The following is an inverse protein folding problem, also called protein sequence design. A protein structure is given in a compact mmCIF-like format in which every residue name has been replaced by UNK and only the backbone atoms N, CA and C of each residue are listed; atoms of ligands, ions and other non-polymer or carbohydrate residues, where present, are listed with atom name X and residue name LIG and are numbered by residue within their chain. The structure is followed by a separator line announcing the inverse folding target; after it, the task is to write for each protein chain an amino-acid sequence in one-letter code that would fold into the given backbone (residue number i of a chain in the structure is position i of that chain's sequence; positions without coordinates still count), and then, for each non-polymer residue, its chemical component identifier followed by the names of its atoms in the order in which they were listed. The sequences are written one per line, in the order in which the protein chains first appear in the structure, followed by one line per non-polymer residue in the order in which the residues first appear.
data_IF_494803969497
#
_entry.id   IF_494803969497
#
_cell.length_a   1.000
_cell.length_b   1.000
_cell.length_c   1.000
_cell.angle_alpha   90.00
_cell.angle_beta   90.00
_cell.angle_gamma   90.00
#
_symmetry.space_group_name_H-M   'P 1'
#
loop_
_entity.id
_entity.type
_entity.pdbx_description
1 polymer ?
#
# COMPACT_ATOMS: atom_id res chain seq x y z
N UNK A 1 15.96 19.94 36.89
CA UNK A 1 16.07 18.00 36.11
C UNK A 1 14.53 17.34 36.18
N UNK A 2 13.63 17.85 36.81
CA UNK A 2 12.47 17.31 36.78
C UNK A 2 11.76 17.33 35.10
N UNK A 3 12.02 18.56 34.80
CA UNK A 3 11.39 19.13 33.96
C UNK A 3 11.82 18.02 32.28
N UNK A 4 13.52 18.11 32.76
CA UNK A 4 14.08 17.30 30.94
C UNK A 4 14.13 16.06 31.16
N UNK A 5 13.51 15.35 32.28
CA UNK A 5 12.64 14.17 32.47
C UNK A 5 11.57 13.84 32.26
N UNK A 6 10.90 14.36 32.40
CA UNK A 6 9.49 14.91 31.60
C UNK A 6 9.23 15.03 30.03
N UNK A 7 10.45 15.46 29.58
CA UNK A 7 10.21 16.11 28.46
C UNK A 7 10.76 14.67 27.47
N UNK A 8 12.06 14.28 27.92
CA UNK A 8 12.43 12.86 27.78
C UNK A 8 10.98 11.87 28.03
N UNK A 9 10.53 11.85 28.65
CA UNK A 9 9.62 10.86 28.97
C UNK A 9 8.34 11.08 28.29
N UNK A 10 8.05 12.12 27.62
CA UNK A 10 7.65 12.70 26.43
C UNK A 10 7.51 12.51 25.15
N UNK A 11 8.98 12.53 24.73
CA UNK A 11 9.32 12.13 23.61
C UNK A 11 9.76 10.66 23.37
N UNK A 12 9.94 10.07 24.59
CA UNK A 12 9.81 8.40 24.37
C UNK A 12 8.89 7.86 24.16
N UNK A 13 7.91 8.43 24.33
CA UNK A 13 6.18 7.69 24.31
C UNK A 13 5.80 8.61 23.13
N UNK A 14 5.97 9.25 22.33
CA UNK A 14 6.37 9.61 20.85
C UNK A 14 7.15 8.67 20.42
N UNK A 15 7.76 8.50 20.40
CA UNK A 15 8.54 7.28 19.48
C UNK A 15 8.02 6.14 19.03
N UNK A 16 7.56 5.74 20.27
CA UNK A 16 6.19 4.31 20.31
C UNK A 16 4.67 4.75 19.15
N UNK A 17 4.61 5.81 18.74
CA UNK A 17 3.25 6.06 17.73
C UNK A 17 3.85 5.76 16.49
N UNK A 18 4.68 5.53 15.80
CA UNK A 18 5.13 4.87 14.70
C UNK A 18 4.59 4.05 13.66
N UNK A 19 3.89 3.08 14.18
CA UNK A 19 3.26 1.68 13.79
C UNK A 19 1.91 2.05 13.77
N UNK A 20 1.39 2.27 14.72
CA UNK A 20 -0.35 2.66 14.82
C UNK A 20 -0.65 3.95 14.02
N UNK A 21 -1.24 3.11 12.83
CA UNK A 21 -1.87 4.30 11.45
C UNK A 21 -3.33 3.75 11.57
N UNK A 22 -3.69 4.59 12.52
CA UNK A 22 -5.79 4.08 12.85
C UNK A 22 -6.68 4.52 11.28
N UNK A 23 -5.69 4.92 10.33
CA UNK A 23 -6.52 5.37 9.04
C UNK A 23 -6.25 4.13 8.67
N UNK A 24 -4.73 4.07 8.19
CA UNK A 24 -5.14 2.11 7.58
C UNK A 24 -5.47 1.09 8.16
N UNK A 25 -5.61 0.68 9.94
CA UNK A 25 -5.95 -0.38 10.17
C UNK A 25 -7.06 -0.88 9.93
N UNK A 26 -8.14 -0.27 9.29
CA UNK A 26 -9.75 -1.03 8.83
C UNK A 26 -9.14 -1.32 8.02
N UNK A 27 -8.49 -0.85 6.80
CA UNK A 27 -7.92 -1.24 5.49
C UNK A 27 -7.52 -2.76 5.74
N UNK A 28 -6.45 -2.78 6.43
CA UNK A 28 -5.68 -3.78 7.01
C UNK A 28 -6.52 -4.98 7.33
N UNK A 29 -7.33 -4.75 8.22
CA UNK A 29 -8.13 -5.97 8.37
C UNK A 29 -8.94 -6.69 7.68
N UNK A 30 -9.41 -5.40 6.55
CA UNK A 30 -10.36 -6.38 5.35
C UNK A 30 -9.21 -6.63 4.09
N UNK A 31 -7.90 -6.22 4.27
CA UNK A 31 -6.97 -6.82 3.20
C UNK A 31 -7.07 -8.27 3.73
N UNK A 32 -6.44 -8.37 5.23
CA UNK A 32 -6.11 -10.09 6.13
C UNK A 32 -7.03 -10.71 5.53
N UNK A 33 -8.37 -10.11 5.78
CA UNK A 33 -9.64 -11.12 5.65
C UNK A 33 -9.73 -11.65 4.61
N UNK A 34 -9.96 -10.69 3.23
CA UNK A 34 -10.10 -11.67 1.98
C UNK A 34 -9.27 -12.57 1.79
N UNK A 35 -7.48 -12.50 1.80
CA UNK A 35 -6.43 -13.47 2.07
C UNK A 35 -6.92 -14.45 3.07
N UNK A 36 -7.33 -14.19 4.29
CA UNK A 36 -7.62 -15.47 4.66
C UNK A 36 -9.08 -16.24 4.47
N UNK A 37 -9.93 -15.51 3.26
CA UNK A 37 -11.09 -15.75 2.60
C UNK A 37 -10.37 -16.70 1.76
N UNK A 38 -9.68 -16.19 0.69
CA UNK A 38 -9.18 -16.74 -0.37
C UNK A 38 -8.20 -18.30 -0.25
N UNK A 39 -7.79 -18.31 1.07
CA UNK A 39 -7.18 -19.59 1.69
C UNK A 39 -8.83 -20.44 1.67
N UNK A 40 -9.80 -20.37 2.68
CA UNK A 40 -10.82 -21.24 2.89
C UNK A 40 -10.92 -21.34 1.72
N UNK A 41 -11.40 -20.54 0.54
CA UNK A 41 -12.28 -21.29 -0.73
C UNK A 41 -11.38 -21.90 -1.36
N UNK A 42 -10.36 -21.41 -1.31
CA UNK A 42 -9.50 -22.94 -2.36
C UNK A 42 -8.91 -24.01 -1.91
N UNK A 43 -9.13 -24.09 -0.33
CA UNK A 43 -9.16 -25.37 0.34
C UNK A 43 -7.43 -25.49 0.66
N UNK A 44 -6.38 -24.58 0.60
CA UNK A 44 -4.88 -24.36 0.82
C UNK A 44 -4.95 -24.32 2.20
N UNK A 45 -3.67 -24.87 2.60
CA UNK A 45 -3.47 -24.73 4.27
C UNK A 45 -3.59 -23.31 4.77
N UNK A 46 -4.24 -22.81 5.65
CA UNK A 46 -4.65 -21.67 6.22
C UNK A 46 -3.16 -21.34 7.17
N UNK A 47 -2.78 -20.11 6.62
CA UNK A 47 -1.89 -19.31 7.02
C UNK A 47 -2.23 -18.05 7.60
N UNK A 48 -3.23 -17.77 7.26
CA UNK A 48 -4.14 -16.83 8.25
C UNK A 48 -4.76 -16.88 8.80
N UNK A 49 -4.75 -16.46 10.41
CA UNK A 49 -5.30 -16.84 11.60
C UNK A 49 -6.24 -17.90 11.48
N UNK A 50 -5.16 -19.02 11.38
CA UNK A 50 -5.63 -20.24 11.48
C UNK A 50 -6.75 -20.98 12.48
N UNK A 51 -6.11 -20.12 13.82
CA UNK A 51 -7.29 -20.03 15.03
C UNK A 51 -8.17 -19.78 15.68
N UNK A 52 -8.59 -18.78 14.13
CA UNK A 52 -9.76 -18.08 13.99
C UNK A 52 -10.94 -19.27 13.92
N UNK A 53 -10.53 -19.98 12.81
CA UNK A 53 -11.53 -20.88 12.58
C UNK A 53 -11.53 -22.21 13.16
N UNK A 54 -11.07 -22.43 13.84
CA UNK A 54 -10.81 -23.15 15.45
C UNK A 54 -11.64 -22.74 16.54
N UNK A 55 -12.11 -21.80 16.68
CA UNK A 55 -12.49 -20.85 17.38
C UNK A 55 -14.11 -21.05 17.36
N UNK A 56 -14.16 -20.65 16.20
CA UNK A 56 -15.99 -20.71 15.88
C UNK A 56 -16.15 -22.09 15.43
N UNK A 57 -15.82 -22.85 15.09
CA UNK A 57 -15.62 -24.56 14.24
C UNK A 57 -15.98 -24.05 12.54
N UNK A 58 -16.04 -23.17 12.17
CA UNK A 58 -16.11 -22.55 10.66
C UNK A 58 -15.42 -21.53 10.12
N UNK A 59 -15.51 -21.54 8.76
CA UNK A 59 -14.74 -20.02 8.77
C UNK A 59 -15.44 -18.64 9.51
N UNK A 60 -14.40 -17.94 9.80
CA UNK A 60 -14.95 -16.75 10.51
C UNK A 60 -15.71 -15.78 9.26
N UNK A 61 -16.66 -15.17 10.07
CA UNK A 61 -17.46 -14.22 9.28
C UNK A 61 -16.18 -12.91 9.79
N UNK A 62 -16.57 -11.80 8.90
CA UNK A 62 -15.54 -10.48 8.93
C UNK A 62 -15.41 -10.19 10.53
N UNK A 63 -16.79 -10.00 11.14
CA UNK A 63 -16.61 -9.21 12.49
C UNK A 63 -16.17 -10.10 13.58
N UNK A 64 -16.09 -11.42 13.38
CA UNK A 64 -15.49 -12.78 14.40
C UNK A 64 -14.02 -12.60 14.35
N UNK A 65 -13.43 -12.47 12.64
CA UNK A 65 -11.86 -12.25 11.90
C UNK A 65 -11.81 -10.71 12.97
N UNK A 66 -12.38 -10.11 12.75
CA UNK A 66 -11.66 -8.36 13.22
C UNK A 66 -11.72 -8.45 14.52
N UNK A 67 -12.69 -9.11 15.40
CA UNK A 67 -12.17 -9.06 16.85
C UNK A 67 -11.35 -10.48 17.62
N UNK A 68 -11.27 -11.18 16.37
CA UNK A 68 -10.10 -12.61 16.89
C UNK A 68 -8.76 -11.48 16.97
N UNK A 69 -8.86 -10.95 15.99
CA UNK A 69 -7.20 -10.28 15.85
C UNK A 69 -7.12 -8.97 16.42
N UNK A 70 -8.55 -7.78 16.89
CA UNK A 70 -8.14 -7.11 17.84
C UNK A 70 -7.76 -7.00 19.46
N UNK A 71 -7.09 -6.54 19.63
CA UNK A 71 -6.22 -6.31 21.13
C UNK A 71 -7.79 -5.82 21.94
N UNK A 72 -7.53 -5.97 23.66
CA UNK A 72 -8.69 -5.66 24.04
C UNK A 72 -9.23 -4.75 23.90
N UNK A 73 -8.46 -3.49 23.53
CA UNK A 73 -9.44 -1.80 24.23
C UNK A 73 -9.79 -1.31 22.59
N UNK A 74 -9.44 -1.83 21.48
CA UNK A 74 -9.96 -1.81 19.80
C UNK A 74 -11.22 -3.10 20.11
N UNK A 75 -10.78 -4.19 20.43
CA UNK A 75 -12.13 -4.95 20.40
C UNK A 75 -13.42 -4.77 21.54
N UNK A 76 -13.08 -3.94 22.57
CA UNK A 76 -14.42 -3.34 23.54
C UNK A 76 -14.71 -2.17 22.80
N UNK A 77 -14.25 -1.47 22.22
CA UNK A 77 -14.68 -0.40 21.36
C UNK A 77 -15.38 -0.64 20.03
N UNK A 78 -15.32 -1.56 19.46
CA UNK A 78 -15.78 -2.12 18.22
C UNK A 78 -17.16 -2.78 18.15
N UNK A 79 -18.01 -2.31 17.71
CA UNK A 79 -19.77 -2.46 17.73
C UNK A 79 -20.01 -2.75 16.31
N UNK A 80 -19.57 -4.15 15.83
CA UNK A 80 -20.42 -4.42 14.91
C UNK A 80 -22.20 -4.79 14.62
N UNK A 81 -22.67 -4.56 13.92
CA UNK A 81 -24.16 -4.74 13.51
C UNK A 81 -24.79 -5.95 12.92
N UNK A 82 -25.31 -6.56 12.48
CA UNK A 82 -25.85 -7.52 11.86
C UNK A 82 -25.32 -7.82 10.58
N UNK A 83 -25.13 -6.46 9.85
CA UNK A 83 -24.40 -6.65 8.72
C UNK A 83 -22.89 -6.52 8.31
N UNK A 84 -22.19 -6.71 8.98
CA UNK A 84 -21.24 -6.61 9.44
C UNK A 84 -20.73 -8.48 9.96
N UNK A 85 -21.55 -9.57 10.26
CA UNK A 85 -21.74 -10.40 10.22
C UNK A 85 -21.54 -11.30 8.74
N UNK A 86 -20.64 -11.19 7.68
CA UNK A 86 -20.41 -11.46 6.38
C UNK A 86 -19.39 -11.92 5.82
N UNK A 87 -19.31 -12.39 4.72
CA UNK A 87 -18.24 -13.05 4.26
C UNK A 87 -17.61 -12.05 3.26
N UNK A 88 -18.59 -11.10 2.76
CA UNK A 88 -17.94 -9.76 1.74
C UNK A 88 -18.20 -8.90 2.32
N UNK A 89 -17.09 -8.35 3.51
CA UNK A 89 -17.15 -7.11 3.97
C UNK A 89 -16.89 -6.23 2.97
N UNK A 90 -17.65 -4.84 2.48
CA UNK A 90 -17.24 -3.74 1.51
C UNK A 90 -16.84 -2.30 2.66
N UNK A 91 -16.73 -0.94 2.21
CA UNK A 91 -16.50 -0.21 3.23
C UNK A 91 -17.08 -0.09 4.09
N UNK A 92 -18.74 -0.28 4.30
CA UNK A 92 -19.44 -0.07 5.36
C UNK A 92 -18.40 -0.95 6.76
N UNK A 93 -17.61 -1.76 6.73
CA UNK A 93 -17.06 -2.28 7.67
C UNK A 93 -15.89 -1.49 8.06
N UNK A 94 -15.32 -0.78 7.04
CA UNK A 94 -14.52 0.34 7.26
C UNK A 94 -14.97 0.99 8.15
N UNK A 95 -16.10 1.74 8.10
CA UNK A 95 -17.27 2.90 8.38
C UNK A 95 -17.16 2.77 9.91
N UNK A 96 -17.36 1.10 10.26
CA UNK A 96 -17.96 0.71 11.12
C UNK A 96 -16.31 0.32 12.60
N UNK A 97 -15.81 0.40 11.54
CA UNK A 97 -14.15 -0.22 12.33
C UNK A 97 -13.50 0.96 12.97
N UNK A 98 -13.48 2.31 12.07
CA UNK A 98 -13.06 3.63 12.24
C UNK A 98 -13.94 4.00 13.31
N UNK A 99 -15.54 3.83 13.69
CA UNK A 99 -15.79 4.06 14.88
C UNK A 99 -16.05 4.00 16.20
N UNK A 100 -15.58 4.76 16.69
CA UNK A 100 -14.72 4.55 18.41
C UNK A 100 -13.07 3.94 18.52
N UNK A 101 -12.56 4.13 17.40
CA UNK A 101 -11.15 2.97 16.94
C UNK A 101 -10.45 4.05 18.04
N UNK A 102 -9.46 3.39 18.90
CA UNK A 102 -8.88 3.57 20.15
C UNK A 102 -7.58 4.21 19.32
N UNK A 103 -6.74 5.37 20.42
CA UNK A 103 -5.98 6.05 20.13
C UNK A 103 -4.77 5.71 19.53
N UNK A 104 -4.60 4.32 19.91
CA UNK A 104 -3.56 3.14 19.05
C UNK A 104 -4.45 1.82 18.42
N UNK A 105 -5.25 1.79 17.91
CA UNK A 105 -5.64 0.29 17.58
C UNK A 105 -4.31 -0.49 17.09
N UNK A 106 -4.25 -1.66 17.60
CA UNK A 106 -3.26 -2.52 17.37
C UNK A 106 -4.03 -3.98 17.43
N UNK A 107 -3.14 -4.72 16.68
CA UNK A 107 -3.70 -6.13 16.18
C UNK A 107 -2.49 -7.27 17.05
N UNK A 108 -3.01 -8.23 17.53
CA UNK A 108 -2.70 -9.43 18.08
C UNK A 108 -2.03 -10.08 16.76
N UNK A 109 -0.69 -9.93 16.28
CA UNK A 109 0.02 -10.38 15.10
C UNK A 109 0.52 -11.68 15.23
N UNK A 110 0.23 -12.13 16.66
CA UNK A 110 0.73 -13.80 16.61
C UNK A 110 -0.05 -14.57 16.68
N UNK A 111 -2.02 -13.85 16.23
CA UNK A 111 -2.84 -14.80 16.73
C UNK A 111 -3.33 -14.80 14.51
N UNK A 112 -2.64 -13.39 13.60
CA UNK A 112 -2.62 -13.24 11.94
C UNK A 112 -1.99 -14.16 11.70
N UNK A 113 -1.02 -14.42 11.92
CA UNK A 113 0.49 -15.36 11.70
C UNK A 113 1.43 -16.00 12.61
N UNK A 114 0.61 -17.08 13.23
CA UNK A 114 1.33 -17.48 14.57
C UNK A 114 2.70 -18.43 14.34
N UNK A 115 3.17 -18.55 13.20
CA UNK A 115 4.50 -19.10 12.35
C UNK A 115 5.60 -17.97 12.37
N UNK A 116 5.11 -16.53 12.39
CA UNK A 116 6.34 -15.63 12.15
C UNK A 116 6.75 -15.01 13.66
N UNK A 117 7.62 -14.72 14.32
CA UNK A 117 8.03 -14.25 15.03
C UNK A 117 8.15 -12.63 14.83
N UNK A 118 6.74 -12.21 14.46
CA UNK A 118 6.21 -10.84 14.55
C UNK A 118 6.01 -10.37 15.82
N UNK A 119 7.20 -8.70 15.13
CA UNK A 119 6.41 -7.57 16.32
C UNK A 119 6.50 -6.23 15.48
N UNK A 120 6.12 -5.44 15.98
CA UNK A 120 5.62 -4.27 15.34
C UNK A 120 6.44 -3.77 14.35
N UNK A 121 7.74 -3.79 14.39
CA UNK A 121 8.30 -3.58 13.37
C UNK A 121 9.10 -4.57 12.26
N UNK A 122 7.99 -5.63 12.26
CA UNK A 122 7.76 -7.08 11.10
C UNK A 122 6.93 -6.62 10.47
N UNK A 123 5.88 -5.61 9.86
CA UNK A 123 5.21 -5.27 9.00
C UNK A 123 5.44 -5.54 7.50
N UNK A 124 6.39 -5.23 7.51
CA UNK A 124 7.06 -6.10 6.11
C UNK A 124 7.12 -6.92 5.66
N UNK A 125 7.00 -8.03 7.16
CA UNK A 125 7.39 -9.34 6.96
C UNK A 125 5.80 -9.88 6.84
N UNK A 126 4.67 -8.71 7.44
CA UNK A 126 3.63 -9.56 7.76
C UNK A 126 2.80 -9.22 6.18
N UNK A 127 3.17 -8.28 5.33
CA UNK A 127 2.89 -8.22 4.03
C UNK A 127 3.12 -9.34 2.92
N UNK A 128 4.43 -9.71 3.28
CA UNK A 128 5.14 -10.23 2.60
C UNK A 128 4.42 -11.51 2.47
N UNK A 129 4.30 -12.17 3.86
CA UNK A 129 3.89 -13.53 4.70
C UNK A 129 1.96 -13.39 3.85
N UNK A 130 1.26 -12.31 4.02
CA UNK A 130 -0.03 -12.55 4.06
C UNK A 130 0.25 -12.67 2.03
N UNK A 131 1.01 -12.14 1.03
CA UNK A 131 1.53 -12.34 -0.26
C UNK A 131 1.58 -13.43 -0.50
N UNK A 132 2.59 -14.10 0.06
CA UNK A 132 2.88 -15.64 0.02
C UNK A 132 1.52 -16.29 0.43
N UNK A 133 0.56 -16.28 1.22
CA UNK A 133 -0.96 -17.01 1.15
C UNK A 133 -1.74 -16.93 -0.12
N UNK A 134 -1.59 -15.53 -0.32
CA UNK A 134 -2.36 -15.35 -1.35
C UNK A 134 -1.96 -15.96 -2.48
N UNK A 135 -0.93 -15.48 -2.69
CA UNK A 135 -0.28 -16.72 -4.02
C UNK A 135 -0.39 -18.00 -4.03
N UNK A 136 0.03 -18.32 -3.02
CA UNK A 136 -0.20 -19.93 -2.94
C UNK A 136 -2.25 -20.40 -2.99
N UNK A 137 -2.90 -19.36 -2.68
CA UNK A 137 -4.33 -19.61 -2.64
C UNK A 137 -4.79 -19.10 -4.29
N UNK A 138 -3.91 -18.43 -4.86
CA UNK A 138 -4.16 -18.00 -6.49
C UNK A 138 -3.45 -19.26 -7.06
N UNK A 139 -2.37 -19.35 -6.59
CA UNK A 139 -2.26 -21.32 -7.42
C UNK A 139 -3.72 -22.22 -7.87
N UNK A 140 -4.47 -21.92 -6.82
CA UNK A 140 -5.24 -23.01 -7.09
C UNK A 140 -6.46 -22.97 -8.15
N UNK A 141 -7.50 -24.01 -8.46
CA UNK A 141 -8.59 -24.10 -9.50
C UNK A 141 -9.45 -22.90 -9.09
N UNK A 142 -10.39 -23.04 -7.18
CA UNK A 142 -11.18 -22.28 -6.80
C UNK A 142 -11.11 -20.95 -6.57
N UNK A 143 -9.92 -20.32 -6.91
CA UNK A 143 -9.78 -18.79 -6.71
C UNK A 143 -11.19 -18.05 -7.26
N UNK A 144 -11.86 -17.05 -6.33
CA UNK A 144 -12.77 -16.34 -6.77
C UNK A 144 -12.10 -14.80 -6.96
N UNK A 145 -12.75 -14.30 -8.24
CA UNK A 145 -11.88 -13.13 -8.56
C UNK A 145 -12.16 -11.62 -7.82
N UNK A 146 -13.91 -11.70 -7.55
CA UNK A 146 -14.03 -10.48 -6.59
C UNK A 146 -13.32 -10.51 -5.16
N UNK A 147 -13.47 -11.69 -4.90
CA UNK A 147 -12.46 -11.63 -3.68
C UNK A 147 -11.01 -11.36 -3.57
N UNK A 148 -10.58 -11.31 -5.05
CA UNK A 148 -9.05 -11.14 -5.28
C UNK A 148 -8.96 -9.65 -5.21
N UNK A 149 -10.48 -9.13 -6.03
CA UNK A 149 -10.09 -7.62 -6.21
C UNK A 149 -10.60 -7.01 -4.97
N UNK A 150 -10.80 -7.12 -4.16
CA UNK A 150 -11.12 -6.75 -3.19
C UNK A 150 -9.88 -6.76 -2.24
N UNK A 151 -9.38 -7.83 -2.15
CA UNK A 151 -7.88 -8.14 -1.60
C UNK A 151 -7.09 -7.08 -1.86
N UNK A 152 -6.72 -6.67 -3.39
CA UNK A 152 -6.18 -5.50 -4.36
C UNK A 152 -6.79 -4.08 -3.95
N UNK A 153 -7.65 -4.14 -3.86
CA UNK A 153 -8.63 -2.55 -3.39
C UNK A 153 -8.00 -2.41 -2.00
N UNK A 154 -8.98 -3.25 -1.20
CA UNK A 154 -7.98 -2.78 0.65
C UNK A 154 -6.26 -2.50 0.41
N UNK A 155 -5.49 -3.60 -0.12
CA UNK A 155 -4.24 -3.16 -0.14
C UNK A 155 -3.76 -1.89 -0.77
N UNK A 156 -4.12 -1.29 -1.88
CA UNK A 156 -4.30 0.26 -2.37
C UNK A 156 -4.53 1.02 -1.00
N UNK A 157 -5.95 1.41 -0.43
CA UNK A 157 -6.08 1.89 0.51
C UNK A 157 -5.21 1.97 1.99
N UNK A 158 -4.76 0.48 2.30
CA UNK A 158 -3.77 0.47 3.02
C UNK A 158 -2.62 1.48 2.77
N UNK A 159 -2.02 1.41 1.45
CA UNK A 159 -0.87 1.86 0.76
C UNK A 159 -1.18 3.34 1.24
N UNK A 160 -2.19 3.88 0.50
CA UNK A 160 -2.94 5.22 0.38
C UNK A 160 -2.49 5.78 2.02
N UNK A 161 -3.04 4.95 2.91
CA UNK A 161 -2.90 5.84 4.17
C UNK A 161 -1.75 5.92 4.71
N UNK A 162 -1.08 4.51 4.33
CA UNK A 162 0.82 4.86 4.75
C UNK A 162 1.10 5.62 4.46
N UNK A 163 1.18 6.41 3.15
CA UNK A 163 2.46 6.68 2.67
C UNK A 163 2.30 8.30 2.55
N UNK A 164 1.36 8.73 3.35
CA UNK A 164 1.70 10.74 3.77
C UNK A 164 2.97 10.47 4.53
N UNK A 165 3.56 10.00 5.77
CA UNK A 165 4.60 9.91 6.41
C UNK A 165 5.95 9.91 5.93
N UNK A 166 5.85 9.21 4.68
CA UNK A 166 7.21 9.15 3.62
C UNK A 166 7.13 9.99 2.57
N UNK A 167 5.63 10.80 2.62
CA UNK A 167 5.93 11.59 1.23
C UNK A 167 6.50 12.67 1.19
N UNK A 168 6.29 13.41 2.60
CA UNK A 168 6.63 14.37 2.54
C UNK A 168 8.67 14.22 2.55
N UNK A 169 8.98 12.97 3.00
CA UNK A 169 10.64 13.04 2.69
C UNK A 169 10.94 12.62 1.62
N UNK A 170 10.05 11.48 0.22
CA UNK A 170 9.87 11.91 -0.70
C UNK A 170 10.15 13.29 -1.30
N UNK A 171 9.21 14.12 -0.95
CA UNK A 171 8.84 15.55 -1.44
C UNK A 171 10.60 16.09 -1.47
N UNK A 172 11.09 16.17 0.22
CA UNK A 172 12.52 16.67 0.36
C UNK A 172 13.19 16.30 -0.44
N UNK A 173 13.47 14.72 -0.87
CA UNK A 173 14.62 14.22 -1.25
C UNK A 173 14.60 15.08 -2.58
N UNK A 174 13.29 14.82 -3.32
CA UNK A 174 12.81 15.19 -4.56
C UNK A 174 13.99 16.65 -4.80
N UNK A 175 12.93 17.43 -3.81
CA UNK A 175 13.59 19.13 -4.63
C UNK A 175 14.93 19.09 -3.88
N UNK A 176 15.78 17.85 -3.28
CA UNK A 176 16.98 18.51 -2.99
C UNK A 176 17.96 17.84 -4.16
N UNK A 177 17.00 17.22 -4.77
CA UNK A 177 17.80 16.27 -6.12
C UNK A 177 17.80 17.38 -7.51
N UNK A 178 16.68 17.49 -7.70
CA UNK A 178 16.16 18.35 -8.51
C UNK A 178 16.23 20.08 -8.59
N UNK A 179 16.78 20.91 -7.40
CA UNK A 179 16.64 22.09 -7.16
C UNK A 179 15.16 22.52 -7.35
N UNK A 180 15.32 23.94 -6.68
CA UNK A 180 14.18 24.77 -6.06
C UNK A 180 13.33 25.38 -7.19
N UNK A 181 14.47 25.47 -8.42
CA UNK A 181 13.45 25.96 -9.55
C UNK A 181 12.69 24.89 -10.71
N UNK A 182 13.29 23.40 -10.29
CA UNK A 182 12.70 22.48 -11.16
C UNK A 182 11.06 21.66 -10.43
N UNK A 183 11.55 22.11 -9.22
CA UNK A 183 10.28 21.48 -8.08
C UNK A 183 9.39 22.30 -8.07
N UNK A 184 8.97 23.62 -8.39
CA UNK A 184 8.24 24.33 -8.89
C UNK A 184 7.42 23.94 -9.76
N UNK A 185 7.78 22.76 -10.60
CA UNK A 185 7.24 22.40 -11.51
C UNK A 185 6.15 21.50 -11.38
N UNK A 186 6.66 20.34 -10.21
CA UNK A 186 6.21 19.11 -9.38
C UNK A 186 4.53 19.21 -8.89
N UNK A 187 4.11 18.56 -9.75
CA UNK A 187 2.50 18.48 -8.86
C UNK A 187 2.49 17.19 -8.06
N UNK A 188 1.62 17.42 -6.88
CA UNK A 188 1.77 16.54 -5.79
C UNK A 188 0.15 16.35 -5.10
N UNK A 189 -0.13 15.79 -4.57
CA UNK A 189 -1.29 15.11 -4.03
C UNK A 189 -0.66 15.20 -2.46
N UNK A 190 -2.36 14.64 -2.21
CA UNK A 190 -1.61 14.76 -0.37
C UNK A 190 -0.80 13.20 0.26
N UNK A 191 -0.87 12.48 -0.71
CA UNK A 191 0.28 11.12 -0.93
C UNK A 191 0.74 10.72 -2.32
N UNK A 192 1.52 11.65 -2.82
CA UNK A 192 2.01 11.03 -4.27
C UNK A 192 2.43 12.45 -4.83
N UNK A 193 2.86 11.61 -6.01
CA UNK A 193 3.59 12.66 -6.80
C UNK A 193 2.65 12.40 -8.48
N UNK A 194 2.39 13.64 -9.17
CA UNK A 194 1.42 14.06 -10.49
C UNK A 194 2.28 13.93 -11.29
N UNK A 195 2.87 13.09 -11.86
CA UNK A 195 3.96 12.58 -13.03
C UNK A 195 3.70 13.35 -14.25
N UNK A 196 2.48 12.75 -14.50
CA UNK A 196 1.95 13.10 -16.33
C UNK A 196 1.78 14.87 -16.29
N UNK A 197 1.20 15.18 -15.38
CA UNK A 197 0.73 16.84 -15.08
C UNK A 197 2.01 17.19 -14.79
N UNK A 198 2.82 17.00 -13.85
CA UNK A 198 4.53 17.64 -14.06
C UNK A 198 4.97 17.44 -15.15
N UNK A 199 4.96 16.78 -15.93
CA UNK A 199 5.99 16.53 -17.56
C UNK A 199 5.18 17.39 -18.22
N UNK A 200 3.90 17.46 -18.47
CA UNK A 200 3.08 18.58 -19.08
C UNK A 200 3.19 19.71 -18.86
N UNK A 201 3.43 20.43 -17.59
CA UNK A 201 3.45 21.43 -17.06
C UNK A 201 5.18 22.24 -17.39
N UNK A 202 6.26 21.09 -17.32
CA UNK A 202 7.31 21.49 -18.43
C UNK A 202 7.27 21.91 -19.64
N UNK A 203 6.77 20.42 -20.28
CA UNK A 203 6.49 21.00 -21.66
C UNK A 203 6.07 22.52 -22.62
N UNK A 204 4.93 22.45 -21.46
CA UNK A 204 4.13 23.78 -21.91
C UNK A 204 5.24 24.92 -21.59
N UNK A 205 5.80 25.08 -20.47
CA UNK A 205 7.02 26.40 -20.02
C UNK A 205 7.59 26.06 -21.04
N UNK A 206 8.62 25.05 -22.01
CA UNK A 206 9.44 25.21 -23.03
C UNK A 206 8.18 25.51 -24.07
N UNK A 207 7.25 25.48 -24.65
CA UNK A 207 6.30 25.79 -25.55
C UNK A 207 6.24 27.25 -25.64
N UNK A 208 6.11 27.90 -24.21
CA UNK A 208 5.89 29.47 -23.79
C UNK A 208 6.71 30.44 -23.99
N UNK A 209 8.11 29.28 -23.97
CA UNK A 209 9.73 30.00 -23.67
C UNK A 209 9.87 30.47 -22.67
N UNK A 210 9.07 30.19 -21.02
CA UNK A 210 9.99 29.96 -20.29
C UNK A 210 10.75 29.34 -19.50
N UNK A 211 10.95 28.10 -20.49
CA UNK A 211 11.67 26.75 -20.11
C UNK A 211 12.29 26.96 -21.51
N UNK A 212 14.00 27.25 -21.53
CA UNK A 212 14.92 26.18 -22.59
C UNK A 212 14.76 24.78 -23.22
N UNK A 213 14.04 24.54 -24.14
CA UNK A 213 14.45 23.11 -24.44
C UNK A 213 15.17 22.01 -23.36
N UNK A 214 16.51 22.38 -23.72
CA UNK A 214 17.26 22.31 -22.64
C UNK A 214 17.62 22.09 -21.49
N UNK A 215 16.81 22.99 -20.83
CA UNK A 215 16.51 23.04 -19.19
C UNK A 215 15.47 22.24 -19.00
N UNK A 216 14.43 21.86 -19.75
CA UNK A 216 13.83 21.18 -19.65
C UNK A 216 13.93 19.95 -20.30
N UNK A 217 14.52 19.12 -21.16
CA UNK A 217 14.90 18.09 -21.15
C UNK A 217 15.92 17.82 -19.43
N UNK A 218 16.82 18.10 -19.38
CA UNK A 218 17.24 17.95 -17.84
C UNK A 218 16.48 17.93 -17.16
N UNK A 219 15.35 18.84 -16.75
CA UNK A 219 14.58 18.65 -15.79
C UNK A 219 14.08 17.40 -15.34
N UNK A 220 13.20 17.18 -17.03
CA UNK A 220 12.62 15.66 -17.30
C UNK A 220 13.46 14.57 -17.24
N UNK A 221 14.74 14.03 -17.39
CA UNK A 221 15.78 13.23 -16.95
C UNK A 221 15.93 13.10 -15.67
N UNK A 222 16.22 14.36 -14.77
CA UNK A 222 16.49 14.40 -13.44
C UNK A 222 15.35 13.91 -12.46
N UNK A 223 14.04 14.26 -12.92
CA UNK A 223 13.00 13.13 -12.36
C UNK A 223 12.73 11.99 -12.78
N UNK A 224 12.54 11.49 -13.99
CA UNK A 224 12.92 10.32 -14.17
C UNK A 224 14.06 9.93 -13.79
N UNK A 225 14.86 10.10 -13.16
CA UNK A 225 16.29 9.25 -12.53
C UNK A 225 15.79 9.13 -11.17
N UNK A 226 15.00 10.20 -10.75
CA UNK A 226 14.61 10.64 -9.12
C UNK A 226 13.86 9.06 -9.41
N UNK A 227 12.30 8.88 -9.91
CA UNK A 227 11.67 7.53 -9.88
C UNK A 227 12.57 6.38 -9.79
N UNK A 228 13.59 5.96 -10.36
CA UNK A 228 14.21 5.11 -10.62
C UNK A 228 15.40 4.89 -9.02
N UNK A 229 15.71 5.89 -8.03
CA UNK A 229 17.01 6.02 -7.16
C UNK A 229 16.40 6.57 -5.99
N UNK A 230 15.15 7.16 -5.85
CA UNK A 230 14.74 7.72 -4.85
C UNK A 230 14.62 7.10 -3.29
N UNK A 231 15.10 5.61 -3.57
CA UNK A 231 15.44 5.04 -2.15
C UNK A 231 16.57 5.21 -2.04
N UNK A 232 17.66 5.28 -2.58
CA UNK A 232 19.02 5.86 -1.77
C UNK A 232 19.32 7.23 -1.54
N UNK A 233 18.40 8.11 -2.29
CA UNK A 233 18.46 9.41 -1.13
C UNK A 233 17.43 9.51 -0.02
N UNK A 234 16.71 8.30 0.00
CA UNK A 234 15.69 8.18 1.36
C UNK A 234 16.57 7.69 2.32
N UNK A 235 17.01 6.91 2.25
CA UNK A 235 18.54 5.93 2.98
C UNK A 235 18.92 6.70 3.93
N UNK A 236 19.12 8.00 4.06
CA UNK A 236 19.99 8.53 4.47
C UNK A 236 18.68 9.28 5.91
N UNK A 237 17.87 8.89 5.90
CA UNK A 237 16.88 9.59 6.85
C UNK A 237 17.15 8.60 8.26
N UNK A 238 15.80 8.68 9.06
CA UNK A 238 15.74 8.11 10.44
C UNK A 238 15.39 6.38 10.26
N UNK A 239 15.86 5.74 11.51
CA UNK A 239 15.06 4.20 10.88
C UNK A 239 13.54 3.85 11.29
N UNK A 240 13.00 4.86 11.73
CA UNK A 240 11.40 4.93 11.96
C UNK A 240 11.02 4.97 10.43
N UNK A 241 12.09 6.17 9.19
CA UNK A 241 10.56 6.17 7.90
C UNK A 241 11.62 5.24 6.66
N UNK A 242 12.58 4.06 7.50
CA UNK A 242 12.56 3.35 6.23
C UNK A 242 11.76 2.36 6.83
N UNK A 243 11.63 2.09 8.23
CA UNK A 243 9.94 0.86 8.21
C UNK A 243 8.89 1.56 7.31
N UNK A 244 8.38 2.92 7.78
CA UNK A 244 7.43 2.90 7.08
C UNK A 244 7.61 2.84 5.65
N UNK A 245 8.96 3.12 5.02
CA UNK A 245 9.30 3.05 3.64
C UNK A 245 9.29 1.72 3.35
N UNK A 246 9.62 0.87 3.96
CA UNK A 246 9.43 -0.72 3.56
C UNK A 246 7.91 -1.44 3.92
N UNK A 247 7.25 -0.86 4.37
CA UNK A 247 5.68 -1.29 4.99
C UNK A 247 4.91 -1.03 3.31
N UNK A 248 5.12 0.57 3.06
CA UNK A 248 4.58 0.91 1.72
C UNK A 248 5.11 0.00 0.25
N UNK A 249 6.38 0.01 0.28
CA UNK A 249 7.06 -1.25 -1.00
C UNK A 249 6.61 -2.79 -0.54
N UNK A 250 6.33 -3.19 0.45
CA UNK A 250 5.52 -4.43 0.70
C UNK A 250 4.36 -4.28 -0.12
N UNK A 251 3.47 -3.64 0.41
CA UNK A 251 2.29 -3.17 0.04
C UNK A 251 2.42 -2.91 -1.40
N UNK A 252 3.12 -2.56 -2.43
CA UNK A 252 3.23 -2.20 -3.67
C UNK A 252 3.75 -3.28 -4.47
N UNK A 253 4.62 -3.90 -3.82
CA UNK A 253 4.51 -5.48 -4.42
C UNK A 253 3.70 -6.66 -4.51
N UNK A 254 2.57 -6.11 -3.53
CA UNK A 254 1.31 -7.45 -3.06
C UNK A 254 0.59 -6.79 -3.99
N UNK A 255 0.09 -5.12 -3.93
CA UNK A 255 -0.73 -5.35 -5.19
C UNK A 255 -0.02 -5.37 -6.63
N UNK A 256 0.82 -5.10 -6.98
CA UNK A 256 0.95 -5.73 -8.28
C UNK A 256 1.37 -6.98 -8.36
N UNK A 257 1.86 -7.93 -7.45
CA UNK A 257 1.77 -9.12 -7.64
C UNK A 257 0.17 -10.05 -8.03
N UNK A 258 -0.75 -9.32 -7.03
CA UNK A 258 -2.30 -9.59 -7.14
C UNK A 258 -2.92 -9.22 -8.13
N UNK A 259 -2.63 -8.34 -8.71
CA UNK A 259 -3.06 -7.62 -9.86
C UNK A 259 -2.83 -8.89 -11.05
N UNK A 260 -1.27 -8.71 -11.27
CA UNK A 260 -0.96 -9.66 -12.02
C UNK A 260 -2.00 -11.39 -12.05
N UNK A 261 -1.77 -11.55 -10.83
CA UNK A 261 -2.71 -13.01 -10.60
C UNK A 261 -3.55 -13.09 -10.84
N UNK A 262 -4.60 -11.99 -10.99
CA UNK A 262 -5.86 -11.29 -11.78
C UNK A 262 -6.03 -11.33 -13.21
N UNK A 263 -4.72 -11.23 -13.37
CA UNK A 263 -4.61 -10.89 -15.28
C UNK A 263 -4.90 -12.30 -15.83
N UNK A 264 -3.56 -12.61 -14.93
CA UNK A 264 -2.98 -14.53 -15.36
C UNK A 264 -4.51 -15.73 -15.36
N UNK A 265 -4.96 -15.44 -14.41
CA UNK A 265 -6.00 -16.07 -13.67
C UNK A 265 -7.65 -16.32 -14.55
N UNK A 266 -7.84 -14.78 -15.05
CA UNK A 266 -8.98 -13.99 -15.38
C UNK A 266 -8.84 -13.21 -16.42
N UNK A 267 -8.59 -13.70 -17.77
CA UNK A 267 -7.97 -13.30 -18.75
C UNK A 267 -9.16 -12.69 -19.33
N UNK A 268 -9.48 -11.06 -19.80
CA UNK A 268 -10.15 -10.77 -20.67
C UNK A 268 -10.85 -11.26 -21.51
N UNK A 269 -12.00 -12.15 -21.75
CA UNK A 269 -12.56 -12.22 -22.84
C UNK A 269 -12.62 -11.68 -24.06
N UNK A 270 -11.63 -11.06 -24.36
CA UNK A 270 -11.90 -10.25 -25.46
C UNK A 270 -10.59 -10.47 -26.37
N UNK A 271 -10.36 -10.19 -27.17
CA UNK A 271 -8.91 -11.11 -28.01
C UNK A 271 -8.35 -9.90 -28.81
N UNK A 272 -7.06 -9.35 -27.75
CA UNK A 272 -5.85 -8.68 -28.60
C UNK A 272 -5.22 -9.36 -28.21
N UNK A 273 -4.04 -10.00 -28.91
CA UNK A 273 -2.64 -10.53 -28.63
C UNK A 273 -1.85 -9.13 -27.97
N UNK A 274 -1.52 -9.04 -26.67
CA UNK A 274 -0.53 -7.96 -26.23
C UNK A 274 0.26 -8.68 -25.80
N UNK A 275 1.33 -8.76 -26.33
CA UNK A 275 2.93 -8.94 -25.11
C UNK A 275 2.15 -8.22 -24.07
N UNK A 276 2.24 -9.35 -22.78
CA UNK A 276 2.60 -8.95 -20.92
C UNK A 276 3.56 -8.32 -21.14
N UNK A 277 3.36 -7.35 -21.25
CA UNK A 277 3.99 -5.90 -20.01
C UNK A 277 3.32 -6.34 -18.48
N UNK A 278 4.76 -5.81 -17.72
CA UNK A 278 4.29 -6.36 -16.09
C UNK A 278 3.11 -4.86 -15.77
N UNK A 279 2.58 -5.55 -15.16
CA UNK A 279 1.34 -4.52 -14.42
C UNK A 279 1.64 -2.95 -14.22
N UNK A 280 0.46 -2.48 -15.04
CA UNK A 280 0.26 -1.06 -15.11
C UNK A 280 0.85 -0.44 -13.56
N UNK A 281 0.98 -0.87 -12.47
CA UNK A 281 0.86 -0.16 -11.25
C UNK A 281 2.47 0.33 -10.65
N UNK A 282 3.37 -0.22 -11.52
CA UNK A 282 4.73 0.04 -11.38
C UNK A 282 5.26 1.21 -12.95
N UNK A 283 3.60 0.96 -13.99
CA UNK A 283 3.96 1.87 -15.42
C UNK A 283 3.23 2.40 -15.23
N UNK A 284 1.75 2.92 -14.42
CA UNK A 284 1.27 4.01 -14.46
C UNK A 284 2.01 5.22 -14.17
N UNK A 285 2.76 5.35 -13.61
CA UNK A 285 4.06 6.34 -13.51
C UNK A 285 4.66 6.98 -14.60
N UNK A 286 5.10 6.29 -15.80
CA UNK A 286 5.50 6.24 -16.63
C UNK A 286 5.77 5.74 -17.95
N UNK A 287 4.50 5.44 -18.42
CA UNK A 287 3.95 4.52 -19.65
C UNK A 287 3.65 5.73 -20.89
N UNK A 288 5.14 6.10 -21.61
CA UNK A 288 4.43 6.21 -22.81
C UNK A 288 4.49 5.64 -24.03
N UNK A 289 4.00 5.21 -24.99
CA UNK A 289 3.54 5.33 -26.33
C UNK A 289 4.97 6.06 -27.24
N UNK A 290 6.39 5.79 -27.48
CA UNK A 290 6.78 6.44 -28.62
C UNK A 290 6.32 6.73 -29.57
N UNK A 291 6.01 7.70 -29.88
CA UNK A 291 5.64 8.42 -31.29
C UNK A 291 6.92 8.50 -32.19
N UNK A 292 7.64 7.95 -32.60
CA UNK A 292 8.03 7.93 -33.71
C UNK A 292 7.66 8.44 -34.83
N UNK A 293 8.51 10.02 -34.82
CA UNK A 293 8.13 10.72 -35.48
C UNK A 293 9.27 10.70 -36.90
N UNK A 294 8.42 9.42 -38.11
CA UNK A 294 9.18 9.72 -39.73
C UNK A 294 9.09 10.92 -40.27
N UNK A 295 9.98 11.69 -40.18
CA UNK A 295 9.88 12.36 -41.19
C UNK A 295 10.42 12.09 -42.93
N UNK A 296 9.82 11.34 -43.32
CA UNK A 296 10.02 11.43 -44.51
C UNK A 296 9.67 12.29 -46.03
N UNK A 297 10.15 13.28 -46.32
CA UNK A 297 10.09 14.02 -47.50
C UNK A 297 10.68 13.21 -48.98
N UNK A 298 9.35 13.22 -49.62
CA UNK A 298 9.80 13.22 -51.36
C UNK A 298 8.75 13.55 -51.71
#
# INVERSE_FOLDING_TARGET
MKVFNLLFLWCSVLITHVLANNQAAPYELLHYYYVYKLEWDTGVEKAIAPGCATKYGRMCYFDEFAKYLMDAEWRDAYRPSAADHTKSPGMGAVTKLSSNIPHSARYQLNLLLPHINADAKSFPLVFETILHAANNAIAQENVNKDDLEQAVAMAQEVKEARTPPIFEIQEAALKARVGEEAFDFVQVTASGFKWPDTLAAIDSAVEDGDLTAEKGATMKENIRLFSLTYEHDILTGKVSDHNHLNIVKSLATSITSLTRGIEERFPESGGVSSSSGPSSECESEFSYSSTSSSSDSD
#
